data_IF_794852478692
#
_entry.id   IF_794852478692
#
_cell.length_a   1.000
_cell.length_b   1.000
_cell.length_c   1.000
_cell.angle_alpha   90.00
_cell.angle_beta   90.00
_cell.angle_gamma   90.00
#
_symmetry.space_group_name_H-M   'P 1'
#
loop_
_entity.id
_entity.type
_entity.pdbx_description
1 polymer ?
#
# COMPACT_ATOMS: atom_id res chain seq x y z
N UNK A 1 -11.69 -0.41 -22.85
CA UNK A 1 -12.25 0.95 -23.67
C UNK A 1 -11.03 1.71 -22.77
N UNK A 2 -11.42 3.36 -23.51
CA UNK A 2 -10.24 4.28 -23.05
C UNK A 2 -11.11 4.94 -22.39
N UNK A 3 -11.02 5.42 -21.01
CA UNK A 3 -11.70 5.98 -20.04
C UNK A 3 -11.24 7.63 -19.12
N UNK A 4 -11.56 8.54 -20.60
CA UNK A 4 -10.59 10.18 -19.57
C UNK A 4 -11.91 10.81 -18.98
N UNK A 5 -11.54 10.57 -17.86
CA UNK A 5 -12.62 11.47 -16.70
C UNK A 5 -11.87 12.28 -15.32
N UNK A 6 -12.32 13.47 -15.38
CA UNK A 6 -11.84 14.74 -14.70
C UNK A 6 -12.02 13.59 -12.70
N UNK A 7 -11.05 14.29 -12.40
CA UNK A 7 -11.06 13.41 -10.86
C UNK A 7 -10.43 14.45 -10.06
N UNK A 8 -10.51 14.24 -8.63
CA UNK A 8 -9.74 15.53 -7.57
C UNK A 8 -8.79 15.06 -7.39
N UNK A 9 -7.57 15.82 -6.62
CA UNK A 9 -6.38 15.67 -6.29
C UNK A 9 -6.68 14.70 -5.32
N UNK A 10 -7.60 14.76 -4.30
CA UNK A 10 -7.92 13.10 -3.55
C UNK A 10 -7.90 11.87 -4.21
N UNK A 11 -8.70 12.45 -5.09
CA UNK A 11 -8.50 10.55 -6.06
C UNK A 11 -7.62 10.17 -6.77
N UNK A 12 -6.90 11.48 -7.39
CA UNK A 12 -5.77 10.97 -7.76
C UNK A 12 -4.70 10.53 -6.88
N UNK A 13 -4.42 10.89 -5.30
CA UNK A 13 -3.27 10.61 -4.42
C UNK A 13 -4.09 9.06 -3.77
N UNK A 14 -5.20 8.79 -4.07
CA UNK A 14 -5.75 7.51 -3.58
C UNK A 14 -5.13 6.12 -4.73
N UNK A 15 -4.92 7.00 -6.14
CA UNK A 15 -4.97 6.20 -7.27
C UNK A 15 -3.18 5.65 -6.82
N UNK A 16 -2.07 6.31 -6.60
CA UNK A 16 -0.70 6.20 -6.61
C UNK A 16 -0.55 5.69 -5.25
N UNK A 17 -1.37 6.07 -3.89
CA UNK A 17 -1.44 5.11 -2.77
C UNK A 17 -1.83 3.52 -2.80
N UNK A 18 -3.09 3.39 -3.80
CA UNK A 18 -3.11 2.05 -3.90
C UNK A 18 -2.02 1.16 -5.03
N UNK A 19 -1.81 1.85 -6.45
CA UNK A 19 -0.58 1.72 -7.01
C UNK A 19 0.77 1.20 -6.11
N UNK A 20 1.15 1.78 -5.46
CA UNK A 20 2.13 1.69 -4.48
C UNK A 20 1.87 0.04 -3.70
N UNK A 21 0.72 0.49 -3.12
CA UNK A 21 0.32 -1.00 -2.22
C UNK A 21 0.51 -2.00 -2.93
N UNK A 22 -0.20 -1.99 -4.31
CA UNK A 22 -0.29 -3.40 -4.90
C UNK A 22 0.97 -4.02 -5.51
N UNK A 23 1.58 -2.72 -6.24
CA UNK A 23 2.81 -2.99 -6.54
C UNK A 23 4.24 -3.71 -5.72
N UNK A 24 3.92 -3.39 -4.64
CA UNK A 24 4.35 -3.62 -3.29
C UNK A 24 4.22 -5.34 -3.40
N UNK A 25 2.93 -5.64 -2.96
CA UNK A 25 2.38 -7.02 -2.79
C UNK A 25 3.04 -7.73 -4.09
N UNK A 26 2.47 -7.46 -5.18
CA UNK A 26 2.38 -8.58 -6.20
C UNK A 26 4.13 -8.40 -6.85
N UNK A 27 5.08 -7.41 -6.93
CA UNK A 27 6.19 -7.05 -7.58
C UNK A 27 6.52 -6.44 -8.79
N UNK A 28 5.34 -6.35 -9.41
CA UNK A 28 4.66 -5.91 -10.88
C UNK A 28 4.41 -4.68 -10.86
N UNK A 29 4.48 -3.72 -11.61
CA UNK A 29 4.84 -2.33 -12.06
C UNK A 29 3.10 -2.53 -12.55
N UNK A 30 2.25 -1.44 -12.34
CA UNK A 30 1.00 -1.20 -12.24
C UNK A 30 0.16 0.07 -13.28
N UNK A 31 0.00 0.55 -14.16
CA UNK A 31 -0.57 1.11 -14.57
C UNK A 31 -2.19 1.80 -14.23
N UNK A 32 -2.60 2.98 -13.94
CA UNK A 32 -3.49 3.64 -13.66
C UNK A 32 -5.00 3.08 -13.54
N UNK A 33 -5.15 2.41 -15.07
CA UNK A 33 -6.49 1.44 -15.33
C UNK A 33 -6.15 0.25 -14.45
N UNK A 34 -5.01 -0.46 -14.43
CA UNK A 34 -5.13 -1.69 -13.14
C UNK A 34 -5.16 -1.32 -12.13
N UNK A 35 -4.58 -0.34 -11.43
CA UNK A 35 -5.01 0.24 -10.14
C UNK A 35 -6.75 0.24 -10.00
N UNK A 36 -7.37 1.08 -11.35
CA UNK A 36 -8.98 0.90 -10.98
C UNK A 36 -9.67 -0.42 -10.92
N UNK A 37 -8.99 -1.15 -11.82
CA UNK A 37 -9.59 -2.50 -12.30
C UNK A 37 -9.28 -3.46 -11.22
N UNK A 38 -8.32 -3.27 -10.27
CA UNK A 38 -7.96 -3.43 -8.94
C UNK A 38 -8.85 -3.51 -7.82
N UNK A 39 -8.75 -2.31 -7.71
CA UNK A 39 -9.42 -1.31 -6.99
C UNK A 39 -10.74 -1.97 -6.54
N UNK A 40 -11.89 -1.78 -8.04
CA UNK A 40 -13.31 -2.11 -8.51
C UNK A 40 -13.42 -3.47 -7.97
N UNK A 41 -12.40 -4.59 -8.05
CA UNK A 41 -12.58 -5.72 -7.48
C UNK A 41 -12.36 -6.19 -5.54
N UNK A 42 -11.67 -5.44 -5.51
CA UNK A 42 -11.27 -4.97 -4.08
C UNK A 42 -12.52 -4.06 -3.49
N UNK A 43 -13.29 -3.50 -4.30
CA UNK A 43 -14.49 -3.14 -3.14
C UNK A 43 -16.34 -3.73 -3.74
N UNK A 44 -15.87 -4.74 -3.78
CA UNK A 44 -17.11 -5.93 -3.87
C UNK A 44 -17.29 -6.20 -2.20
N UNK A 45 -16.94 -5.80 -1.25
CA UNK A 45 -17.06 -6.22 0.05
C UNK A 45 -18.20 -4.92 0.08
N UNK A 46 -18.39 -3.63 -0.25
CA UNK A 46 -18.73 -2.91 0.36
C UNK A 46 -20.79 -3.02 0.01
N UNK A 47 -20.84 -3.17 1.14
CA UNK A 47 -22.66 -3.04 1.44
C UNK A 47 -23.04 -1.79 1.75
N UNK A 48 -22.25 -1.08 2.48
CA UNK A 48 -22.87 0.33 2.97
C UNK A 48 -21.61 1.42 1.96
N UNK A 49 -22.24 2.06 1.13
CA UNK A 49 -21.87 3.17 0.37
C UNK A 49 -21.76 4.33 1.01
N UNK A 50 -22.75 4.49 1.60
CA UNK A 50 -22.51 5.70 2.58
C UNK A 50 -21.65 5.74 4.00
N UNK A 51 -21.23 4.82 4.27
CA UNK A 51 -20.44 4.83 5.34
C UNK A 51 -18.99 4.84 4.75
N UNK A 52 -18.82 4.35 3.63
CA UNK A 52 -17.74 4.57 2.79
C UNK A 52 -17.12 6.05 2.40
N UNK A 53 -18.75 6.45 1.91
CA UNK A 53 -18.34 8.15 1.59
C UNK A 53 -18.17 8.83 3.03
N UNK A 54 -18.79 8.77 3.72
CA UNK A 54 -18.65 9.59 5.09
C UNK A 54 -17.82 9.32 6.06
N UNK A 55 -16.81 8.12 5.71
CA UNK A 55 -15.58 8.04 6.68
C UNK A 55 -14.33 8.63 6.27
N UNK A 56 -13.32 9.03 7.30
CA UNK A 56 -12.04 9.57 7.04
C UNK A 56 -10.87 8.05 6.60
N UNK A 57 -10.15 8.73 5.43
CA UNK A 57 -9.13 8.24 5.66
C UNK A 57 -7.90 9.31 5.94
N UNK A 58 -6.62 8.60 6.31
CA UNK A 58 -6.01 8.75 5.89
C UNK A 58 -4.51 8.22 4.94
N UNK A 59 -4.50 8.70 3.80
CA UNK A 59 -2.84 7.83 3.34
C UNK A 59 -1.50 7.58 4.13
N UNK A 60 -1.03 6.90 3.69
CA UNK A 60 0.09 6.52 4.32
C UNK A 60 1.29 7.23 3.88
N UNK A 61 1.26 7.74 2.46
CA UNK A 61 2.48 8.36 1.99
C UNK A 61 1.79 10.06 1.81
N UNK A 62 3.14 11.04 1.70
CA UNK A 62 2.51 12.08 0.05
C UNK A 62 2.57 11.98 -1.20
N UNK A 63 2.19 12.21 -1.79
CA UNK A 63 2.17 12.70 -2.74
C UNK A 63 1.88 13.70 -3.77
N UNK A 64 2.87 14.11 -4.64
CA UNK A 64 2.59 15.49 -5.39
C UNK A 64 2.37 14.79 -6.54
N UNK A 65 0.50 15.81 -6.91
CA UNK A 65 -0.35 15.83 -7.94
C UNK A 65 -0.36 17.20 -8.62
N UNK A 66 0.57 16.75 -10.57
CA UNK A 66 0.62 17.30 -11.02
C UNK A 66 -0.44 17.92 -11.28
N UNK A 67 -1.07 18.96 -12.34
CA UNK A 67 -2.39 19.62 -12.51
C UNK A 67 -2.84 18.49 -13.70
N UNK A 68 -1.99 18.08 -14.49
CA UNK A 68 -2.80 16.92 -15.88
C UNK A 68 -2.68 15.76 -15.55
N UNK A 69 -2.27 15.49 -14.39
CA UNK A 69 -3.09 14.14 -13.83
C UNK A 69 -4.60 14.44 -12.95
N UNK A 70 -5.18 15.53 -13.12
CA UNK A 70 -6.33 15.02 -12.97
C UNK A 70 -7.45 14.64 -13.91
N UNK A 71 -6.63 14.40 -15.20
CA UNK A 71 -7.69 14.04 -16.18
C UNK A 71 -6.98 12.34 -16.88
N UNK A 72 -6.88 11.57 -15.96
CA UNK A 72 -6.19 10.08 -16.35
C UNK A 72 -6.81 9.79 -17.55
N UNK A 73 -6.24 9.38 -18.32
CA UNK A 73 -6.54 8.08 -19.47
C UNK A 73 -6.87 6.98 -18.67
N UNK A 74 -7.95 6.08 -18.15
CA UNK A 74 -7.96 4.80 -17.85
C UNK A 74 -8.20 3.59 -19.03
N UNK A 75 -7.88 3.01 -19.18
CA UNK A 75 -7.65 1.61 -19.83
C UNK A 75 -8.52 0.47 -18.59
N UNK A 76 -9.98 0.42 -18.85
CA UNK A 76 -10.45 -0.27 -18.13
C UNK A 76 -11.56 -1.34 -18.65
N UNK A 77 -11.87 -2.81 -18.38
CA UNK A 77 -12.97 -3.50 -18.52
C UNK A 77 -14.09 -3.16 -19.17
N UNK A 78 -14.48 -3.55 -20.38
CA UNK A 78 -16.26 -2.88 -19.85
C UNK A 78 -16.93 -3.32 -18.61
N UNK A 79 -16.97 -4.43 -18.04
CA UNK A 79 -17.06 -4.76 -16.75
C UNK A 79 -16.80 -3.64 -15.59
N UNK A 80 -15.66 -3.35 -15.25
CA UNK A 80 -15.69 -2.55 -14.79
C UNK A 80 -16.27 -0.56 -15.17
N UNK A 81 -16.25 -0.66 -16.35
CA UNK A 81 -16.67 0.65 -16.69
C UNK A 81 -18.77 0.28 -16.46
N UNK A 82 -19.09 -0.53 -16.91
CA UNK A 82 -20.82 -0.75 -16.40
C UNK A 82 -20.53 -0.65 -14.64
N UNK A 83 -20.00 -1.50 -14.02
CA UNK A 83 -20.08 -1.25 -12.46
C UNK A 83 -19.57 0.69 -11.99
N UNK A 84 -18.57 1.38 -12.74
CA UNK A 84 -18.72 2.79 -12.49
C UNK A 84 -20.24 3.44 -12.88
N UNK A 85 -20.64 2.94 -13.93
CA UNK A 85 -22.26 3.03 -14.29
C UNK A 85 -23.21 2.91 -13.75
N UNK A 86 -23.46 1.90 -13.21
CA UNK A 86 -23.98 1.25 -12.10
C UNK A 86 -23.88 1.67 -10.95
N UNK A 87 -22.90 1.59 -10.37
CA UNK A 87 -22.50 2.86 -8.77
C UNK A 87 -23.21 4.75 -9.24
N UNK A 88 -22.97 5.08 -10.27
CA UNK A 88 -23.39 6.49 -10.89
C UNK A 88 -24.77 6.45 -10.56
N UNK A 89 -25.56 5.96 -10.78
CA UNK A 89 -27.28 5.54 -11.09
C UNK A 89 -27.57 5.45 -9.30
N UNK A 90 -27.08 4.52 -8.33
CA UNK A 90 -27.52 4.44 -7.42
C UNK A 90 -26.72 5.40 -6.14
N UNK A 91 -25.92 5.93 -6.71
CA UNK A 91 -25.02 6.53 -5.32
C UNK A 91 -25.61 7.57 -4.95
N UNK A 92 -26.37 8.44 -6.00
CA UNK A 92 -27.18 9.99 -5.30
C UNK A 92 -28.76 9.31 -4.57
N UNK A 93 -29.12 8.15 -4.70
CA UNK A 93 -30.14 7.67 -4.16
C UNK A 93 -29.74 7.50 -2.76
N UNK A 94 -28.49 6.53 -2.36
CA UNK A 94 -27.93 6.68 -1.05
C UNK A 94 -27.57 7.76 -0.32
N UNK A 95 -26.65 8.83 -1.36
CA UNK A 95 -26.17 10.02 -0.61
C UNK A 95 -27.14 11.07 -0.59
N UNK A 96 -28.31 11.04 -0.60
CA UNK A 96 -29.25 11.96 -0.79
C UNK A 96 -28.84 13.01 -1.46
N UNK A 97 -28.54 12.90 -2.84
CA UNK A 97 -28.07 14.00 -4.07
C UNK A 97 -28.74 13.97 -5.23
N UNK A 98 -28.91 14.72 -5.74
CA UNK A 98 -29.69 14.78 -7.17
C UNK A 98 -28.80 13.98 -8.14
N UNK A 99 -27.36 13.99 -7.95
CA UNK A 99 -26.25 13.47 -8.71
C UNK A 99 -24.57 13.37 -8.36
N UNK A 100 -24.49 12.06 -8.93
CA UNK A 100 -22.72 12.45 -8.59
C UNK A 100 -22.11 12.20 -9.70
N UNK A 101 -21.18 12.55 -10.16
CA UNK A 101 -19.80 12.51 -10.87
C UNK A 101 -19.52 10.84 -11.02
N UNK A 102 -18.68 10.58 -12.23
CA UNK A 102 -18.18 9.71 -12.41
C UNK A 102 -16.44 9.24 -11.60
N UNK A 103 -15.99 10.57 -11.42
CA UNK A 103 -14.84 10.80 -10.55
C UNK A 103 -15.22 10.72 -9.05
N UNK A 104 -16.41 10.84 -8.53
CA UNK A 104 -16.71 10.64 -7.01
C UNK A 104 -17.39 8.90 -7.49
N UNK A 105 -17.82 8.64 -8.32
CA UNK A 105 -17.58 6.80 -8.15
C UNK A 105 -16.40 6.08 -7.93
N UNK A 106 -15.42 6.60 -8.84
CA UNK A 106 -14.19 6.46 -8.75
C UNK A 106 -13.09 6.59 -7.72
N UNK A 107 -13.52 7.71 -6.75
CA UNK A 107 -13.11 8.19 -5.77
C UNK A 107 -13.76 6.84 -4.77
N UNK A 108 -15.08 6.76 -4.43
CA UNK A 108 -15.52 5.65 -3.84
C UNK A 108 -15.21 4.61 -3.74
N UNK A 109 -14.79 3.83 -4.83
CA UNK A 109 -14.27 2.19 -5.06
C UNK A 109 -12.95 2.68 -4.35
N UNK A 110 -12.19 3.59 -5.07
CA UNK A 110 -10.97 2.99 -4.43
C UNK A 110 -10.57 4.03 -2.82
N UNK A 111 -11.78 4.20 -2.81
CA UNK A 111 -11.34 4.53 -1.05
C UNK A 111 -11.79 3.18 -0.13
N UNK A 112 -12.82 2.62 -1.09
CA UNK A 112 -13.40 1.07 -0.26
C UNK A 112 -11.95 -0.22 -0.06
N UNK A 113 -11.37 0.03 -1.34
CA UNK A 113 -10.38 -0.78 -1.44
C UNK A 113 -9.38 -0.19 -0.99
N UNK A 114 -8.56 0.95 -0.69
CA UNK A 114 -8.06 1.25 0.47
C UNK A 114 -8.06 1.07 1.59
N UNK A 115 -9.39 1.11 2.28
CA UNK A 115 -10.00 0.95 3.67
C UNK A 115 -9.42 -0.34 4.07
N UNK A 116 -10.29 -1.46 2.87
CA UNK A 116 -9.77 -2.77 2.75
C UNK A 116 -8.19 -3.46 3.23
N UNK A 117 -7.33 -2.64 2.22
CA UNK A 117 -5.81 -2.97 1.84
C UNK A 117 -5.34 -2.48 3.09
N UNK A 118 -5.86 -1.53 3.62
CA UNK A 118 -5.26 -0.74 5.18
C UNK A 118 -5.42 -1.67 6.37
N UNK A 119 -7.15 -2.44 6.33
CA UNK A 119 -7.32 -3.41 7.11
C UNK A 119 -6.00 -4.54 7.53
N UNK A 120 -6.09 -5.34 6.42
CA UNK A 120 -4.92 -6.10 5.49
C UNK A 120 -3.54 -5.81 6.26
N UNK A 121 -2.98 -4.72 5.98
CA UNK A 121 -1.91 -4.02 6.84
C UNK A 121 -1.74 -4.10 7.85
N UNK A 122 -2.84 -3.44 8.73
CA UNK A 122 -2.72 -3.68 10.28
C UNK A 122 -3.04 -5.10 10.52
N UNK A 123 -3.70 -5.76 10.34
CA UNK A 123 -3.57 -7.11 10.28
C UNK A 123 -2.01 -8.15 9.90
N UNK A 124 -1.72 -8.02 9.34
CA UNK A 124 -0.16 -8.05 9.26
C UNK A 124 0.91 -7.82 10.07
N UNK A 125 0.80 -6.59 10.57
CA UNK A 125 1.36 -6.05 11.18
C UNK A 125 0.98 -6.09 12.55
N UNK A 126 -0.23 -6.72 13.11
CA UNK A 126 -0.33 -7.35 14.09
C UNK A 126 -0.05 -8.71 14.30
N UNK A 127 -0.12 -9.52 13.26
CA UNK A 127 0.61 -10.73 13.01
C UNK A 127 1.92 -10.77 12.96
N UNK A 128 2.18 -9.44 13.32
CA UNK A 128 3.88 -9.18 13.48
C UNK A 128 4.43 -8.35 14.97
N UNK A 129 3.14 -8.33 15.60
CA UNK A 129 3.71 -7.48 16.53
C UNK A 129 3.87 -8.56 17.97
N UNK A 130 3.50 -9.73 17.29
CA UNK A 130 4.09 -10.74 18.16
C UNK A 130 5.18 -11.46 18.22
N UNK A 131 5.94 -10.98 16.91
CA UNK A 131 7.37 -11.28 16.91
C UNK A 131 8.51 -10.52 17.24
N UNK A 132 8.23 -10.85 18.87
CA UNK A 132 9.57 -10.42 19.52
C UNK A 132 10.55 -10.70 18.56
N UNK A 133 11.69 -9.76 18.10
CA UNK A 133 12.59 -10.24 17.27
C UNK A 133 13.80 -11.02 18.66
N UNK A 134 13.87 -12.16 18.23
CA UNK A 134 14.88 -13.22 19.38
C UNK A 134 15.96 -12.79 19.21
N UNK A 135 16.85 -11.66 20.00
CA UNK A 135 17.84 -10.92 19.91
C UNK A 135 18.28 -12.00 20.01
N UNK A 136 18.30 -13.09 20.76
CA UNK A 136 19.39 -15.14 21.00
C UNK A 136 19.59 -15.30 19.55
N UNK A 137 18.72 -15.43 19.10
CA UNK A 137 18.43 -15.81 17.70
C UNK A 137 19.32 -15.15 16.66
N UNK A 138 19.15 -14.07 16.70
CA UNK A 138 19.63 -13.05 15.98
C UNK A 138 21.25 -13.25 16.07
N UNK A 139 21.61 -13.28 17.73
CA UNK A 139 23.38 -12.96 17.83
C UNK A 139 23.79 -14.58 17.45
N UNK A 140 22.78 -15.39 17.36
CA UNK A 140 23.78 -16.60 17.17
C UNK A 140 23.78 -16.97 15.31
N UNK A 141 23.04 -16.03 14.74
CA UNK A 141 23.40 -15.70 13.07
C UNK A 141 24.36 -15.57 12.99
N UNK A 142 24.37 -14.15 13.34
CA UNK A 142 25.59 -13.41 13.29
C UNK A 142 27.36 -14.12 14.09
N UNK A 143 26.77 -14.92 15.47
CA UNK A 143 28.21 -15.29 15.27
C UNK A 143 28.77 -16.60 14.63
N UNK A 144 27.39 -17.61 13.79
CA UNK A 144 27.81 -18.03 12.89
C UNK A 144 28.99 -17.27 11.79
N UNK A 145 28.17 -16.59 11.13
CA UNK A 145 28.57 -15.67 10.16
C UNK A 145 30.25 -15.19 10.39
N UNK A 146 30.23 -14.72 11.20
CA UNK A 146 31.38 -14.23 11.80
C UNK A 146 32.62 -15.45 12.16
N UNK A 147 32.29 -16.82 12.25
CA UNK A 147 33.22 -17.50 12.48
C UNK A 147 33.11 -18.47 11.05
N UNK A 148 31.89 -18.15 10.19
CA UNK A 148 32.04 -18.67 8.57
C UNK A 148 33.74 -17.44 8.12
N UNK A 149 33.47 -16.72 8.34
CA UNK A 149 34.48 -15.01 7.76
C UNK A 149 35.64 -15.47 7.81
N UNK A 150 36.15 -15.73 9.22
CA UNK A 150 36.88 -16.28 9.83
C UNK A 150 38.07 -17.76 8.86
N UNK A 151 36.98 -18.01 8.44
CA UNK A 151 37.55 -19.58 8.30
C UNK A 151 37.68 -19.50 5.82
N UNK A 152 37.01 -18.92 5.38
CA UNK A 152 36.69 -18.35 4.26
C UNK A 152 37.58 -17.57 3.83
N UNK A 153 38.19 -16.57 4.47
CA UNK A 153 39.21 -15.31 4.11
C UNK A 153 40.64 -14.94 4.74
N UNK A 154 40.78 -13.60 4.61
CA UNK A 154 42.34 -13.48 5.21
C UNK A 154 41.95 -12.47 5.86
N UNK A 155 43.02 -12.38 7.07
CA UNK A 155 42.73 -12.17 8.26
C UNK A 155 41.97 -10.53 8.25
N UNK A 156 42.97 -9.80 6.96
CA UNK A 156 42.76 -8.36 6.72
C UNK A 156 41.55 -8.27 6.38
N UNK A 157 40.78 -9.01 5.55
CA UNK A 157 39.03 -8.93 4.87
C UNK A 157 38.37 -9.13 6.20
N UNK A 158 38.47 -10.43 6.76
CA UNK A 158 37.99 -10.83 8.36
C UNK A 158 37.57 -9.65 8.69
N UNK A 159 38.97 -9.35 9.69
CA UNK A 159 39.00 -8.13 10.59
C UNK A 159 38.11 -7.31 10.28
N UNK A 160 38.18 -6.66 9.06
CA UNK A 160 36.96 -5.37 8.57
C UNK A 160 35.69 -5.63 8.69
N UNK A 161 35.15 -6.66 8.22
CA UNK A 161 33.93 -7.12 8.25
C UNK A 161 33.14 -7.70 9.58
N UNK A 162 33.95 -8.45 10.69
CA UNK A 162 33.88 -9.10 11.74
C UNK A 162 33.99 -7.35 12.87
N UNK A 163 34.32 -6.39 12.07
CA UNK A 163 34.25 -5.13 12.78
C UNK A 163 32.82 -4.53 12.60
N UNK A 164 32.97 -4.63 11.52
CA UNK A 164 30.94 -4.24 10.59
C UNK A 164 29.91 -4.76 11.24
N UNK A 165 29.62 -6.26 11.74
CA UNK A 165 29.19 -7.01 12.11
C UNK A 165 28.83 -6.77 13.44
N UNK A 166 30.06 -6.48 14.37
CA UNK A 166 29.77 -5.95 15.84
C UNK A 166 29.68 -4.60 16.31
N UNK A 167 30.05 -3.95 15.10
CA UNK A 167 28.76 -2.32 15.34
C UNK A 167 27.30 -2.56 14.94
N UNK A 168 27.45 -3.24 13.99
CA UNK A 168 25.70 -3.66 13.71
C UNK A 168 25.12 -4.45 14.70
N UNK A 169 25.51 -5.38 15.95
CA UNK A 169 24.98 -5.65 16.78
C UNK A 169 24.95 -4.95 17.88
N UNK A 170 25.52 -3.99 18.37
CA UNK A 170 26.07 -2.81 19.38
C UNK A 170 24.75 -2.06 18.98
N UNK A 171 24.35 -1.73 17.74
CA UNK A 171 23.45 -0.31 17.39
C UNK A 171 21.81 -1.42 17.96
N UNK A 172 21.87 -2.55 17.72
CA UNK A 172 20.85 -3.42 17.84
C UNK A 172 20.50 -3.75 19.19
N UNK A 173 21.41 -3.77 19.82
CA UNK A 173 21.25 -3.62 21.38
C UNK A 173 20.61 -2.35 21.92
N UNK A 174 21.35 -1.36 21.71
CA UNK A 174 20.64 0.19 22.09
C UNK A 174 19.82 0.79 21.81
N UNK A 175 19.06 -0.22 20.46
CA UNK A 175 17.27 0.48 20.16
C UNK A 175 16.63 -0.77 20.68
N UNK A 176 17.17 -1.76 21.53
CA UNK A 176 16.27 -2.31 22.68
C UNK A 176 16.24 -1.64 24.08
N UNK A 177 17.07 -1.10 24.89
CA UNK A 177 17.00 -0.55 25.83
C UNK A 177 15.99 0.51 26.00
N UNK A 178 15.65 1.13 24.86
CA UNK A 178 15.04 2.37 24.53
C UNK A 178 13.62 2.38 24.83
N UNK A 179 12.91 0.75 24.76
CA UNK A 179 11.40 0.69 25.29
C UNK A 179 11.14 0.49 26.64
#
# INVERSE_FOLDING_TARGET
>A
MNYQVRISIETAKLIEELKHMYEDRTGISMTKGNVLMQAFNDSEWVNDWKGIFDSKIKLLNDYEIKEGALRPKLQVSNEVEMGIQTLKKELPKVLGVRSVTIGVCIRLILKAAFMKNIEDVKGRSNKNKGQRIDIQALKNIINKYKEKIELEYDEEFSNTVIKLLSDIETEVDKSCEIQ
#
